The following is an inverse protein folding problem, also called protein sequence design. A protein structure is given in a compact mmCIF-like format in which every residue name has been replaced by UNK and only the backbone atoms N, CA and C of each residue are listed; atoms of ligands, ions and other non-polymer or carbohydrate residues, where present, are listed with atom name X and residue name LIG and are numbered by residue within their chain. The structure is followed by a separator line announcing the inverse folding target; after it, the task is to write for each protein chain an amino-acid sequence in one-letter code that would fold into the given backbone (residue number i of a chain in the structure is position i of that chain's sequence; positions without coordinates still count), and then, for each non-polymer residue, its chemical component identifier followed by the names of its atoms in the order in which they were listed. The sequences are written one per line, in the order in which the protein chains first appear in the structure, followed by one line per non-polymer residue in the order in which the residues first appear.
data_IF_359703733534
#
_entry.id   IF_359703733534
#
_cell.length_a   1.000
_cell.length_b   1.000
_cell.length_c   1.000
_cell.angle_alpha   90.00
_cell.angle_beta   90.00
_cell.angle_gamma   90.00
#
_symmetry.space_group_name_H-M   'P 1'
#
loop_
_entity.id
_entity.type
_entity.pdbx_description
1 polymer ?
#
# COMPACT_ATOMS: atom_id res chain seq x y z
N UNK A 1 -5.47 28.11 -9.39
CA UNK A 1 -4.90 27.16 -9.55
C UNK A 1 -5.00 27.19 -11.27
N UNK A 2 -4.93 27.57 -12.36
CA UNK A 2 -4.71 27.98 -13.76
C UNK A 2 -4.19 26.22 -13.93
N UNK A 3 -5.12 25.82 -14.95
CA UNK A 3 -5.10 24.94 -15.70
C UNK A 3 -3.59 24.11 -16.28
N UNK A 4 -2.72 25.08 -16.50
CA UNK A 4 -1.81 24.73 -17.22
C UNK A 4 -0.51 24.69 -15.71
N UNK A 5 -0.83 25.30 -14.45
CA UNK A 5 0.09 25.04 -13.05
C UNK A 5 -0.48 23.33 -12.93
N UNK A 6 -1.74 22.70 -13.04
CA UNK A 6 -2.43 21.52 -12.78
C UNK A 6 -1.52 20.16 -14.03
N UNK A 7 -1.26 21.12 -14.96
CA UNK A 7 -0.24 20.70 -16.33
C UNK A 7 0.94 20.29 -15.95
N UNK A 8 1.46 20.98 -15.27
CA UNK A 8 2.81 21.11 -15.02
C UNK A 8 3.33 20.59 -13.84
N UNK A 9 2.59 20.67 -12.94
CA UNK A 9 2.50 19.78 -11.57
C UNK A 9 2.62 17.99 -11.76
N UNK A 10 1.51 17.83 -12.94
CA UNK A 10 0.99 16.66 -12.97
C UNK A 10 2.13 15.78 -14.05
N UNK A 11 2.81 17.11 -14.69
CA UNK A 11 4.10 16.30 -15.70
C UNK A 11 5.02 15.83 -14.66
N UNK A 12 5.79 16.89 -13.99
CA UNK A 12 6.92 16.93 -13.25
C UNK A 12 6.62 15.49 -12.15
N UNK A 13 5.22 15.59 -11.93
CA UNK A 13 5.37 14.66 -11.08
C UNK A 13 5.06 13.10 -11.50
N UNK A 14 4.68 12.74 -12.79
CA UNK A 14 5.27 11.61 -14.02
C UNK A 14 6.22 11.68 -14.39
N UNK A 15 7.01 12.67 -14.52
CA UNK A 15 8.64 12.40 -15.18
C UNK A 15 9.12 11.83 -13.86
N UNK A 16 9.01 13.00 -12.60
CA UNK A 16 10.23 12.44 -11.31
C UNK A 16 9.66 10.80 -11.12
N UNK A 17 8.07 10.20 -10.85
CA UNK A 17 8.07 9.17 -10.65
C UNK A 17 8.52 7.89 -11.61
N UNK A 18 8.81 8.27 -12.96
CA UNK A 18 9.14 7.43 -13.86
C UNK A 18 10.74 7.54 -13.88
N UNK A 19 10.98 8.48 -13.50
CA UNK A 19 12.44 8.28 -13.03
C UNK A 19 13.09 7.42 -12.15
N UNK A 20 12.26 7.54 -11.35
CA UNK A 20 12.66 7.14 -9.71
C UNK A 20 12.79 5.56 -10.36
N UNK A 21 11.32 5.22 -10.64
CA UNK A 21 11.40 3.12 -11.42
C UNK A 21 12.34 2.83 -12.58
N UNK A 22 12.76 4.07 -13.22
CA UNK A 22 13.65 3.56 -13.89
C UNK A 22 15.12 3.30 -13.47
N UNK A 23 15.32 4.46 -12.50
CA UNK A 23 16.71 4.48 -11.86
C UNK A 23 17.10 2.98 -11.13
N UNK A 24 15.82 2.08 -10.29
CA UNK A 24 16.26 0.92 -10.07
C UNK A 24 17.04 -0.38 -10.95
N UNK A 25 16.16 -0.47 -12.26
CA UNK A 25 17.08 -1.46 -13.45
C UNK A 25 18.22 -1.05 -13.65
N UNK A 26 18.47 0.68 -13.93
CA UNK A 26 19.61 0.91 -14.30
C UNK A 26 20.73 0.95 -12.79
N UNK A 27 20.26 0.69 -11.62
CA UNK A 27 21.28 0.79 -10.77
C UNK A 27 22.33 -0.96 -10.46
N UNK A 28 20.61 -1.54 -10.61
CA UNK A 28 20.42 -2.94 -10.74
C UNK A 28 21.84 -3.12 -11.78
N UNK A 29 21.78 -2.65 -13.19
CA UNK A 29 22.91 -3.01 -13.93
C UNK A 29 24.50 -3.24 -13.80
N UNK A 30 24.37 -1.82 -12.83
CA UNK A 30 25.66 -1.14 -12.49
C UNK A 30 26.49 -1.48 -10.86
N UNK A 31 25.23 -2.21 -9.95
CA UNK A 31 25.59 -2.75 -8.98
C UNK A 31 25.41 -4.32 -8.52
N UNK A 32 26.38 -5.10 -7.71
CA UNK A 32 25.84 -6.30 -7.45
C UNK A 32 25.53 -6.14 -6.33
N UNK A 33 24.33 -6.63 -5.98
CA UNK A 33 23.61 -6.44 -4.59
C UNK A 33 24.50 -8.07 -3.73
N UNK A 34 25.08 -7.74 -2.56
CA UNK A 34 25.35 -8.96 -1.64
C UNK A 34 23.83 -9.37 -1.74
N UNK A 35 24.01 -10.48 -1.24
CA UNK A 35 23.00 -11.70 -0.83
C UNK A 35 21.80 -11.25 0.13
N UNK A 36 22.67 -10.70 1.57
CA UNK A 36 22.30 -9.99 2.34
C UNK A 36 21.53 -9.20 2.30
N UNK A 37 22.03 -8.29 1.74
CA UNK A 37 21.19 -6.76 1.13
C UNK A 37 20.21 -6.72 0.42
N UNK A 38 20.10 -7.85 -1.05
CA UNK A 38 18.96 -8.12 -1.46
C UNK A 38 17.63 -8.82 -0.42
N UNK A 39 18.35 -9.67 0.17
CA UNK A 39 17.04 -10.30 1.29
C UNK A 39 16.60 -9.07 2.44
N UNK A 40 17.88 -8.25 2.86
CA UNK A 40 17.24 -7.23 3.55
C UNK A 40 15.94 -5.89 3.01
N UNK A 41 16.45 -5.97 1.55
CA UNK A 41 15.67 -5.05 0.95
C UNK A 41 14.55 -5.69 0.97
N UNK A 42 14.26 -6.69 0.68
CA UNK A 42 12.98 -7.91 0.07
C UNK A 42 12.37 -7.03 1.64
N UNK A 43 12.88 -7.76 2.86
CA UNK A 43 12.55 -7.68 4.01
C UNK A 43 11.79 -5.97 4.40
N UNK A 44 12.35 -5.25 4.16
CA UNK A 44 12.10 -4.06 4.44
C UNK A 44 10.58 -3.70 3.63
N UNK A 45 10.69 -3.75 2.20
CA UNK A 45 9.43 -3.67 1.56
C UNK A 45 8.38 -3.95 2.03
N UNK A 46 8.52 -5.38 2.52
CA UNK A 46 7.44 -6.32 3.56
C UNK A 46 6.92 -5.69 4.81
N UNK A 47 7.31 -5.39 5.24
CA UNK A 47 8.02 -4.58 6.43
C UNK A 47 7.08 -2.76 6.49
N UNK A 48 7.49 -2.27 5.39
CA UNK A 48 7.16 -0.79 5.28
C UNK A 48 5.48 -0.89 4.65
N UNK A 49 5.52 -2.00 3.53
CA UNK A 49 3.71 -2.83 3.21
C UNK A 49 2.69 -2.85 4.50
N UNK A 50 3.53 -3.78 5.31
CA UNK A 50 2.58 -4.09 6.58
C UNK A 50 2.81 -3.14 7.31
N UNK A 51 3.30 -2.23 7.62
CA UNK A 51 3.10 -1.14 8.35
C UNK A 51 2.56 0.27 7.74
N UNK A 52 2.58 0.08 6.16
CA UNK A 52 1.07 1.10 5.82
C UNK A 52 -0.11 0.40 5.85
N UNK A 53 -0.21 -0.88 5.67
CA UNK A 53 -1.54 -1.69 5.90
C UNK A 53 -1.84 -0.84 7.59
N UNK A 54 -1.30 -1.55 8.58
CA UNK A 54 -1.32 -1.19 10.14
C UNK A 54 -2.03 -0.24 9.92
N UNK A 55 -1.16 1.25 9.74
CA UNK A 55 -1.00 2.81 9.41
C UNK A 55 -2.45 3.24 8.97
N UNK A 56 -3.05 2.78 8.19
CA UNK A 56 -4.35 3.14 7.01
C UNK A 56 -5.20 2.24 7.51
N UNK A 57 -5.03 1.44 8.31
CA UNK A 57 -6.13 0.29 8.95
C UNK A 57 -6.54 0.99 10.27
N UNK A 58 -5.50 1.64 11.32
CA UNK A 58 -5.53 2.15 12.42
C UNK A 58 -5.75 3.51 12.72
N UNK A 59 -5.26 4.28 11.52
CA UNK A 59 -5.60 5.74 11.31
C UNK A 59 -6.18 6.66 10.92
N UNK A 60 -7.03 7.13 10.39
CA UNK A 60 -7.48 8.56 9.69
C UNK A 60 -7.69 9.80 9.97
N UNK A 61 -6.67 10.76 9.50
CA UNK A 61 -6.64 12.48 9.28
C UNK A 61 -5.79 12.34 10.84
N UNK A 62 -6.89 12.65 11.85
CA UNK A 62 -6.02 13.35 13.25
C UNK A 62 -6.83 12.39 14.51
N UNK A 63 -7.61 11.11 14.07
CA UNK A 63 -8.26 10.26 14.97
C UNK A 63 -8.18 8.90 14.79
N UNK A 64 -8.38 8.25 15.62
CA UNK A 64 -8.78 6.85 15.90
C UNK A 64 -10.06 6.37 14.59
N UNK A 65 -10.01 5.70 13.95
CA UNK A 65 -10.50 5.47 12.84
C UNK A 65 -12.12 4.30 13.01
N UNK A 66 -12.29 4.09 14.25
CA UNK A 66 -13.03 2.91 14.51
C UNK A 66 -12.94 1.43 14.34
N UNK A 67 -13.25 0.42 14.95
CA UNK A 67 -12.85 -1.05 14.37
C UNK A 67 -13.32 -1.41 13.06
N UNK A 68 -14.34 -1.14 12.41
CA UNK A 68 -14.70 -1.16 10.92
C UNK A 68 -12.91 -2.02 9.73
N UNK A 69 -12.13 -1.12 10.26
CA UNK A 69 -11.28 -0.82 9.14
C UNK A 69 -10.10 -2.57 9.81
N UNK A 70 -9.90 -2.22 11.02
CA UNK A 70 -8.59 -3.58 11.54
C UNK A 70 -9.51 -4.35 11.35
N UNK A 71 -10.61 -5.02 11.68
CA UNK A 71 -11.44 -5.96 11.07
C UNK A 71 -11.60 -6.61 10.02
N UNK A 72 -11.71 -4.89 8.99
CA UNK A 72 -11.01 -5.81 7.59
C UNK A 72 -10.09 -6.27 7.25
N UNK A 73 -8.97 -5.76 7.89
CA UNK A 73 -7.49 -6.35 7.81
C UNK A 73 -7.18 -7.65 8.16
N UNK A 74 -7.81 -7.67 9.46
CA UNK A 74 -7.99 -9.28 9.84
C UNK A 74 -8.36 -10.46 9.37
N UNK A 75 -9.72 -10.11 8.76
CA UNK A 75 -10.27 -10.46 7.61
C UNK A 75 -9.11 -10.89 6.33
N UNK A 76 -8.90 -9.81 5.80
CA UNK A 76 -7.62 -10.23 4.52
C UNK A 76 -6.57 -10.64 4.95
N UNK A 77 -5.84 -10.59 6.31
CA UNK A 77 -4.39 -11.01 6.65
C UNK A 77 -5.22 -12.47 6.36
N UNK A 78 -6.25 -13.29 7.54
CA UNK A 78 -7.15 -14.67 7.37
C UNK A 78 -6.75 -14.94 6.32
N UNK A 79 -7.69 -14.42 4.82
CA UNK A 79 -7.69 -14.74 3.58
C UNK A 79 -6.31 -14.89 2.90
N UNK A 80 -5.85 -14.37 3.15
CA UNK A 80 -4.01 -14.07 2.52
C UNK A 80 -3.57 -15.36 2.89
N UNK A 81 -3.81 -15.58 4.69
CA UNK A 81 -3.11 -16.96 4.84
C UNK A 81 -3.49 -18.08 4.34
N UNK A 82 -4.76 -18.51 4.03
CA UNK A 82 -5.18 -19.56 3.25
C UNK A 82 -5.24 -19.64 1.68
N UNK A 83 -4.07 -18.66 1.15
CA UNK A 83 -3.67 -18.68 -0.14
C UNK A 83 -4.67 -18.47 -1.28
N UNK A 84 -5.67 -17.19 -0.80
CA UNK A 84 -6.91 -17.06 -2.02
C UNK A 84 -6.30 -15.87 -2.44
N UNK A 85 -6.79 -16.30 -4.14
CA UNK A 85 -6.56 -15.09 -5.32
C UNK A 85 -6.68 -13.64 -4.55
N UNK A 86 -5.75 -12.77 -4.65
CA UNK A 86 -6.09 -11.52 -4.44
C UNK A 86 -7.18 -10.90 -4.89
N UNK A 87 -7.80 -10.52 -5.95
CA UNK A 87 -8.95 -10.12 -6.52
C UNK A 87 -9.86 -10.57 -4.67
N UNK A 88 -10.09 -11.82 -4.42
CA UNK A 88 -10.78 -12.35 -3.60
C UNK A 88 -10.53 -11.78 -1.96
N UNK A 89 -9.14 -11.56 -1.23
CA UNK A 89 -8.86 -10.79 -0.36
C UNK A 89 -9.31 -9.64 -0.69
N UNK A 90 -9.10 -8.80 -1.59
CA UNK A 90 -9.51 -7.35 -1.81
C UNK A 90 -11.39 -7.12 -2.08
N UNK A 91 -12.10 -8.30 -2.59
CA UNK A 91 -13.32 -8.19 -2.57
C UNK A 91 -13.56 -8.48 -0.94
N UNK A 92 -13.26 -9.57 -0.05
CA UNK A 92 -13.60 -9.90 0.66
C UNK A 92 -13.52 -8.43 1.96
N UNK A 93 -11.71 -7.97 2.39
CA UNK A 93 -11.81 -6.88 2.64
C UNK A 93 -12.86 -5.92 2.61
N UNK A 94 -13.03 -5.32 1.26
CA UNK A 94 -13.29 -4.31 1.06
C UNK A 94 -14.98 -4.37 1.65
N UNK A 95 -15.70 -5.73 1.26
CA UNK A 95 -16.96 -6.36 1.91
C UNK A 95 -17.14 -6.33 2.93
N UNK A 96 -16.15 -6.44 3.99
CA UNK A 96 -16.23 -6.74 5.51
C UNK A 96 -16.35 -5.31 6.21
N UNK A 97 -15.33 -4.36 5.38
CA UNK A 97 -15.34 -2.28 5.59
C UNK A 97 -16.77 -1.97 5.00
N UNK A 98 -17.10 -2.77 3.96
CA UNK A 98 -18.39 -2.18 4.22
C UNK A 98 -19.69 -2.59 4.50
N UNK A 99 -20.04 -3.80 5.13
CA UNK A 99 -20.79 -4.28 5.80
C UNK A 99 -20.54 -3.46 7.41
N UNK A 100 -19.35 -3.53 7.83
CA UNK A 100 -19.19 -2.72 8.73
C UNK A 100 -19.63 -1.64 9.00
N UNK A 101 -19.18 -0.79 8.05
CA UNK A 101 -19.69 0.62 7.53
C UNK A 101 -21.53 0.83 7.77
N UNK A 102 -22.13 -0.06 7.15
CA UNK A 102 -23.59 -0.10 6.84
C UNK A 102 -23.93 -0.43 8.44
N UNK A 103 -23.33 -1.11 9.25
CA UNK A 103 -24.27 -1.65 10.73
C UNK A 103 -23.75 -0.76 11.54
N UNK A 104 -23.24 0.87 10.99
CA UNK A 104 -23.33 2.06 12.21
C UNK A 104 -21.61 1.38 12.98
N UNK A 105 -21.00 1.19 12.38
CA UNK A 105 -19.69 1.02 13.35
C UNK A 105 -18.66 1.81 12.50
N UNK A 106 -18.19 2.99 12.71
CA UNK A 106 -17.48 3.33 12.09
C UNK A 106 -15.76 2.57 12.22
#
# INVERSE_FOLDING_TARGET
MDGTELLIATAVLAGGTFAFRFAGPVLRRRMKLSPKAERLMALAAVVLLAALVAVSALTEGHGFAGIARPAGVLVAGVLAWRKAPFVLVVVAAAATAALLRLAGVP
#
